data_IF_845959730394
#
_entry.id   IF_845959730394
#
_cell.length_a   1.000
_cell.length_b   1.000
_cell.length_c   1.000
_cell.angle_alpha   90.00
_cell.angle_beta   90.00
_cell.angle_gamma   90.00
#
_symmetry.space_group_name_H-M   'P 1'
#
loop_
_entity.id
_entity.type
_entity.pdbx_description
1 polymer ?
#
# COMPACT_ATOMS: atom_id res chain seq x y z
N UNK A 1 9.57 -105.95 10.62
CA UNK A 1 8.65 -104.90 11.12
C UNK A 1 9.90 -104.41 12.05
N UNK A 2 10.28 -102.95 12.08
CA UNK A 2 10.81 -102.25 12.86
C UNK A 2 10.57 -100.94 12.63
N UNK A 3 10.04 -99.60 12.89
CA UNK A 3 10.40 -98.41 12.15
C UNK A 3 11.75 -97.59 12.63
N UNK A 4 12.20 -96.89 11.30
CA UNK A 4 13.16 -96.09 12.23
C UNK A 4 12.67 -94.64 11.70
N UNK A 5 13.03 -93.77 13.32
CA UNK A 5 12.49 -92.56 13.22
C UNK A 5 13.77 -91.71 12.89
N UNK A 6 13.70 -90.51 11.77
CA UNK A 6 14.64 -90.07 11.72
C UNK A 6 14.35 -88.35 12.26
N UNK A 7 15.24 -88.11 12.51
CA UNK A 7 15.25 -86.43 13.04
C UNK A 7 15.17 -85.47 11.98
N UNK A 8 14.68 -84.42 12.03
CA UNK A 8 14.45 -83.89 11.33
C UNK A 8 15.92 -82.39 11.40
N UNK A 9 16.42 -82.04 10.30
CA UNK A 9 17.73 -81.34 10.68
C UNK A 9 17.13 -79.88 10.34
N UNK A 10 17.86 -78.72 11.76
CA UNK A 10 17.79 -77.31 12.30
C UNK A 10 18.27 -76.26 11.06
N UNK A 11 17.58 -75.88 10.61
CA UNK A 11 17.64 -74.35 9.30
C UNK A 11 17.88 -73.61 10.33
N UNK A 12 19.24 -73.36 9.95
CA UNK A 12 19.66 -71.66 10.14
C UNK A 12 18.82 -70.75 9.79
N UNK A 13 18.08 -69.78 10.87
CA UNK A 13 17.66 -68.28 10.07
C UNK A 13 18.55 -67.62 10.02
N UNK A 14 18.96 -66.66 8.65
CA UNK A 14 19.61 -65.66 8.47
C UNK A 14 18.22 -64.41 8.81
N UNK A 15 18.68 -63.88 9.54
CA UNK A 15 18.23 -62.62 10.24
C UNK A 15 19.04 -61.39 9.44
N UNK A 16 18.31 -60.72 8.19
CA UNK A 16 18.69 -59.48 7.89
C UNK A 16 18.50 -58.68 8.39
N UNK A 17 18.50 -57.66 8.81
CA UNK A 17 18.21 -56.44 9.65
C UNK A 17 18.58 -55.70 8.69
N UNK A 18 17.07 -55.22 7.72
CA UNK A 18 17.53 -54.07 7.14
C UNK A 18 16.71 -53.03 7.90
N UNK A 19 17.98 -51.83 7.25
CA UNK A 19 18.10 -50.85 8.26
C UNK A 19 17.32 -49.49 7.92
N UNK A 20 16.15 -49.36 8.23
CA UNK A 20 15.22 -48.00 7.62
C UNK A 20 16.23 -46.61 8.14
N UNK A 21 16.70 -46.10 7.04
CA UNK A 21 17.22 -44.80 6.97
C UNK A 21 15.93 -43.39 7.06
N UNK A 22 15.55 -43.20 8.35
CA UNK A 22 14.68 -41.94 7.83
C UNK A 22 14.93 -40.76 8.01
N UNK A 23 15.18 -40.34 6.73
CA UNK A 23 15.68 -38.61 6.36
C UNK A 23 14.56 -37.98 7.25
N UNK A 24 15.22 -36.98 7.91
CA UNK A 24 14.26 -36.17 8.81
C UNK A 24 15.19 -35.02 7.57
N UNK A 25 14.07 -34.50 6.79
CA UNK A 25 14.44 -33.02 6.20
C UNK A 25 13.88 -32.30 7.25
N UNK A 26 15.19 -31.78 7.65
CA UNK A 26 14.99 -30.02 8.61
C UNK A 26 14.76 -29.21 7.45
N UNK A 27 13.22 -28.61 7.66
CA UNK A 27 13.20 -27.78 6.49
C UNK A 27 13.67 -26.69 7.45
N UNK A 28 14.62 -25.69 7.28
CA UNK A 28 14.58 -24.42 7.92
C UNK A 28 13.47 -23.41 7.84
N UNK A 29 12.96 -23.30 8.46
CA UNK A 29 11.99 -22.20 8.78
C UNK A 29 12.61 -21.01 9.14
N UNK A 30 13.00 -20.22 8.09
CA UNK A 30 13.52 -19.09 8.37
C UNK A 30 11.97 -17.94 8.85
N UNK A 31 12.84 -18.27 10.04
CA UNK A 31 11.54 -16.85 11.05
C UNK A 31 12.19 -15.69 10.24
N UNK A 32 11.54 -15.20 9.56
CA UNK A 32 11.81 -14.12 9.08
C UNK A 32 11.52 -12.80 10.75
N UNK A 33 12.89 -12.09 10.91
CA UNK A 33 13.00 -11.90 12.15
C UNK A 33 11.93 -10.67 12.43
N UNK A 34 11.22 -10.49 13.17
CA UNK A 34 10.47 -8.98 13.50
C UNK A 34 11.43 -8.26 13.45
N UNK A 35 11.30 -7.06 12.47
CA UNK A 35 12.03 -6.10 12.59
C UNK A 35 11.72 -5.31 13.56
N UNK A 36 12.41 -4.76 14.57
CA UNK A 36 12.70 -4.03 15.85
C UNK A 36 12.32 -2.36 16.05
N UNK A 37 11.77 -2.22 14.66
CA UNK A 37 11.17 -0.32 14.83
C UNK A 37 10.35 -0.68 15.71
N UNK A 38 9.81 0.52 15.93
CA UNK A 38 8.84 1.83 17.25
C UNK A 38 7.53 1.98 16.02
N UNK A 39 6.54 1.59 16.08
CA UNK A 39 5.53 2.36 15.30
C UNK A 39 5.06 3.89 15.89
N UNK A 40 5.19 4.92 15.33
CA UNK A 40 5.05 5.96 15.62
C UNK A 40 3.82 6.70 14.79
N UNK A 41 3.11 6.82 15.58
CA UNK A 41 1.65 7.34 15.03
C UNK A 41 2.31 8.59 14.49
N UNK A 42 1.95 9.00 12.99
CA UNK A 42 1.57 10.27 12.66
C UNK A 42 0.41 11.21 12.72
N UNK A 43 -0.55 10.98 13.37
CA UNK A 43 -1.90 11.24 13.55
C UNK A 43 -2.14 11.22 15.13
N UNK A 44 -2.41 12.05 15.34
CA UNK A 44 -2.27 11.93 16.38
C UNK A 44 -3.97 12.67 17.32
N UNK A 45 -4.71 11.95 16.20
CA UNK A 45 -6.34 12.55 16.47
C UNK A 45 -6.78 13.27 17.46
N UNK A 46 -5.88 14.58 16.88
CA UNK A 46 -6.49 16.15 17.85
C UNK A 46 -6.57 17.08 16.39
N UNK A 47 -5.55 16.99 15.77
CA UNK A 47 -5.30 18.27 14.19
C UNK A 47 -4.80 17.97 13.52
N UNK A 48 -4.72 18.21 12.23
CA UNK A 48 -3.49 18.35 11.48
C UNK A 48 -2.43 18.81 11.72
N UNK A 49 -1.62 18.72 12.57
CA UNK A 49 -0.24 19.14 12.75
C UNK A 49 0.57 18.32 12.11
N UNK A 50 1.63 18.79 11.64
CA UNK A 50 2.64 17.73 10.58
C UNK A 50 2.24 17.59 9.41
N UNK A 51 0.60 17.96 8.68
CA UNK A 51 0.54 18.01 7.61
C UNK A 51 -0.24 19.33 7.06
N UNK A 52 0.24 19.09 5.31
CA UNK A 52 -0.45 20.11 5.07
C UNK A 52 -0.74 19.57 3.54
N UNK A 53 -2.57 20.56 3.63
CA UNK A 53 -3.24 19.87 2.40
C UNK A 53 -2.75 20.72 1.05
N UNK A 54 -2.65 20.20 -0.19
CA UNK A 54 -2.75 20.87 -1.72
C UNK A 54 -3.82 19.90 -2.57
N UNK A 55 -4.89 21.19 -2.31
CA UNK A 55 -6.08 20.71 -3.16
C UNK A 55 -6.06 21.53 -4.74
N UNK A 56 -6.44 20.97 -5.52
CA UNK A 56 -6.07 21.44 -7.43
C UNK A 56 -7.21 22.32 -7.43
N UNK A 57 -6.18 23.46 -8.04
CA UNK A 57 -7.24 24.91 -8.23
C UNK A 57 -6.84 25.72 -6.59
N UNK A 58 -6.21 25.32 -5.85
CA UNK A 58 -6.13 26.05 -4.54
C UNK A 58 -4.48 25.70 -4.31
N UNK A 59 -4.07 27.16 -3.52
CA UNK A 59 -2.47 26.88 -3.20
C UNK A 59 -2.21 25.95 -1.92
N UNK A 60 -0.79 25.60 -1.91
CA UNK A 60 -0.57 24.87 -0.78
C UNK A 60 -0.90 25.35 0.31
N UNK A 61 -1.56 24.20 1.35
CA UNK A 61 -1.69 24.87 2.78
C UNK A 61 -3.51 25.10 2.67
N UNK A 62 -3.73 25.69 1.75
CA UNK A 62 -4.87 26.14 1.14
C UNK A 62 -6.23 24.64 1.85
N UNK A 63 -6.51 24.14 2.62
CA UNK A 63 -7.89 23.29 3.16
C UNK A 63 -9.26 23.51 2.58
N UNK A 64 -9.09 23.80 1.34
CA UNK A 64 -10.56 23.81 0.69
C UNK A 64 -11.97 23.12 1.72
N UNK A 65 -13.01 24.20 1.72
CA UNK A 65 -14.09 22.98 2.21
C UNK A 65 -13.91 22.29 3.55
N UNK A 66 -12.80 23.04 4.31
CA UNK A 66 -11.92 22.17 4.80
C UNK A 66 -12.41 20.20 4.93
N UNK A 67 -11.53 19.79 3.65
CA UNK A 67 -11.68 19.03 3.16
C UNK A 67 -11.08 17.83 4.13
N UNK A 68 -9.88 18.03 4.58
CA UNK A 68 -9.26 17.13 5.48
C UNK A 68 -9.51 17.73 6.88
N UNK A 69 -9.92 17.13 7.66
CA UNK A 69 -10.77 17.68 9.61
C UNK A 69 -10.57 16.24 10.34
N UNK A 70 -10.44 16.91 11.51
CA UNK A 70 -10.29 15.94 12.59
C UNK A 70 -11.54 16.48 13.46
N UNK A 71 -12.40 15.03 13.50
CA UNK A 71 -13.21 14.87 14.24
C UNK A 71 -13.84 13.61 14.90
N UNK A 72 -13.66 13.12 16.21
CA UNK A 72 -13.83 12.31 16.14
C UNK A 72 -12.99 11.74 16.72
N UNK A 73 -11.81 12.35 16.68
CA UNK A 73 -10.60 11.21 17.18
C UNK A 73 -10.41 10.65 15.51
N UNK A 74 -10.76 11.02 14.73
CA UNK A 74 -10.53 10.36 13.31
C UNK A 74 -10.36 11.37 12.52
N UNK A 75 -9.36 10.85 11.39
CA UNK A 75 -9.01 11.51 10.47
C UNK A 75 -10.04 11.71 9.35
N UNK A 76 -10.46 12.61 8.66
CA UNK A 76 -11.68 12.80 7.99
C UNK A 76 -11.80 13.19 6.59
N UNK A 77 -11.91 12.97 5.26
CA UNK A 77 -12.34 13.43 4.02
C UNK A 77 -13.39 13.67 4.17
N UNK A 78 -13.86 15.09 4.07
CA UNK A 78 -15.62 15.29 3.48
C UNK A 78 -15.93 16.47 2.35
N UNK A 79 -16.92 16.36 1.91
CA UNK A 79 -17.09 17.33 0.93
C UNK A 79 -18.56 17.83 1.76
N UNK A 80 -18.58 18.97 2.17
CA UNK A 80 -19.77 19.70 2.52
C UNK A 80 -20.49 19.89 1.39
N UNK A 81 -21.78 19.93 1.29
CA UNK A 81 -22.79 20.95 0.26
C UNK A 81 -22.36 22.08 -0.16
N UNK A 82 -22.11 22.82 1.35
CA UNK A 82 -21.81 24.03 1.10
C UNK A 82 -20.61 24.49 0.33
N UNK A 83 -20.02 24.00 0.52
CA UNK A 83 -18.58 24.16 0.42
C UNK A 83 -18.37 23.45 -0.95
N UNK A 84 -18.82 22.00 -1.31
CA UNK A 84 -18.53 21.22 -2.61
C UNK A 84 -20.56 21.16 -2.77
N UNK A 85 -21.03 22.41 -3.63
CA UNK A 85 -22.18 21.58 -4.28
C UNK A 85 -21.87 20.59 -5.61
N UNK A 86 -20.72 20.90 -5.65
CA UNK A 86 -20.14 19.94 -6.78
C UNK A 86 -18.68 19.92 -7.07
N UNK A 87 -18.03 18.45 -6.79
CA UNK A 87 -16.89 18.46 -6.71
C UNK A 87 -15.66 18.86 -7.56
N UNK A 88 -16.28 19.23 -8.83
CA UNK A 88 -15.60 20.12 -10.39
C UNK A 88 -13.58 20.01 -10.10
N UNK A 89 -13.64 18.38 -10.08
CA UNK A 89 -12.16 17.70 -9.80
C UNK A 89 -11.52 18.21 -8.96
N UNK A 90 -11.68 18.54 -7.65
CA UNK A 90 -10.86 19.39 -6.71
C UNK A 90 -10.30 18.13 -5.49
N UNK A 91 -9.67 17.45 -6.27
CA UNK A 91 -8.90 16.74 -6.12
C UNK A 91 -7.80 16.62 -4.86
N UNK A 92 -7.75 16.04 -4.18
CA UNK A 92 -6.27 16.88 -3.25
C UNK A 92 -5.55 15.94 -2.22
N UNK A 93 -4.37 16.06 -1.92
CA UNK A 93 -3.90 15.16 -0.88
C UNK A 93 -3.27 16.10 0.31
N UNK A 94 -3.17 15.33 1.20
CA UNK A 94 -2.83 16.17 2.57
C UNK A 94 -1.42 15.18 2.62
N UNK A 95 -0.50 15.77 2.88
CA UNK A 95 0.98 15.66 2.66
C UNK A 95 1.67 15.54 4.30
N UNK A 96 2.56 14.57 4.40
CA UNK A 96 2.84 14.62 6.11
C UNK A 96 4.13 15.36 5.76
N UNK A 97 4.77 16.00 7.08
CA UNK A 97 5.56 17.22 6.45
C UNK A 97 7.44 16.98 6.65
N UNK A 98 7.18 15.52 6.72
CA UNK A 98 8.77 15.00 6.74
C UNK A 98 8.84 14.07 5.78
N UNK A 99 9.77 13.93 4.70
CA UNK A 99 10.13 12.99 3.64
C UNK A 99 10.21 11.46 4.71
N UNK A 100 10.48 10.38 3.82
CA UNK A 100 10.83 8.83 4.21
C UNK A 100 11.68 8.30 2.83
N UNK A 101 12.15 7.31 3.10
CA UNK A 101 12.85 6.43 2.26
C UNK A 101 12.61 4.75 2.52
N UNK A 102 12.87 4.33 4.01
CA UNK A 102 13.19 3.17 4.31
C UNK A 102 11.89 3.06 5.31
N UNK A 103 10.97 2.25 5.33
CA UNK A 103 9.45 2.64 6.29
C UNK A 103 8.99 1.78 6.04
N UNK A 104 7.78 1.08 7.35
CA UNK A 104 6.20 0.38 7.00
C UNK A 104 5.43 1.62 7.59
N UNK A 105 4.43 2.08 6.62
CA UNK A 105 3.44 2.80 6.61
C UNK A 105 1.96 2.01 6.95
N UNK A 106 1.39 2.07 8.05
CA UNK A 106 0.07 1.22 8.26
C UNK A 106 -1.04 2.64 8.24
N UNK A 107 -2.62 1.78 7.72
CA UNK A 107 -3.20 3.30 7.66
C UNK A 107 -4.19 2.13 8.47
N UNK A 108 -5.72 2.23 8.84
CA UNK A 108 -6.73 1.73 8.96
C UNK A 108 -7.70 2.67 8.50
N UNK A 109 -8.41 2.53 7.54
CA UNK A 109 -9.44 3.35 6.54
C UNK A 109 -10.43 2.57 6.62
N UNK A 110 -11.66 3.51 6.11
CA UNK A 110 -12.75 3.07 5.52
C UNK A 110 -13.72 4.36 5.20
N UNK A 111 -14.32 3.62 4.10
CA UNK A 111 -15.45 4.64 3.24
C UNK A 111 -16.81 4.90 3.76
N UNK A 112 -17.01 5.86 3.49
CA UNK A 112 -18.46 6.24 4.15
C UNK A 112 -19.13 7.06 3.61
N UNK A 113 -20.48 7.13 3.57
CA UNK A 113 -21.78 7.79 3.19
C UNK A 113 -21.63 7.94 1.58
N UNK A 114 -21.78 9.19 0.91
CA UNK A 114 -22.70 8.83 -0.41
C UNK A 114 -21.38 9.74 -1.51
N UNK A 115 -20.79 9.51 -2.29
CA UNK A 115 -19.55 10.37 -3.18
C UNK A 115 -20.32 11.54 -3.65
N UNK A 116 -19.61 12.81 -3.13
CA UNK A 116 -19.67 14.17 -3.96
C UNK A 116 -20.31 14.31 -5.21
N UNK A 117 -21.61 14.94 -5.58
CA UNK A 117 -22.06 15.06 -6.48
C UNK A 117 -21.04 15.98 -7.25
N UNK A 118 -20.76 14.93 -8.66
CA UNK A 118 -20.17 15.94 -9.84
C UNK A 118 -18.82 14.78 -10.15
N UNK A 119 -18.53 13.90 -8.50
CA UNK A 119 -17.44 12.86 -8.53
C UNK A 119 -17.37 12.05 -9.95
N UNK A 120 -16.15 11.95 -10.24
CA UNK A 120 -16.30 10.78 -11.58
C UNK A 120 -16.25 9.19 -11.25
N UNK A 121 -17.02 8.89 -12.05
CA UNK A 121 -17.60 7.44 -11.35
C UNK A 121 -16.27 6.23 -10.87
N UNK A 122 -14.70 6.56 -11.42
CA UNK A 122 -13.60 5.68 -11.41
C UNK A 122 -13.62 6.25 -9.86
N UNK A 123 -13.69 7.40 -9.07
CA UNK A 123 -13.65 7.78 -8.03
C UNK A 123 -14.60 7.23 -6.88
N UNK A 124 -15.42 6.65 -7.27
CA UNK A 124 -16.16 6.31 -6.36
C UNK A 124 -15.64 4.99 -4.98
N UNK A 125 -15.82 5.54 -3.61
CA UNK A 125 -14.89 4.80 -2.94
C UNK A 125 -13.21 4.72 -3.05
N UNK A 126 -12.80 5.57 -3.90
CA UNK A 126 -11.54 5.39 -4.02
C UNK A 126 -10.76 6.45 -3.06
N UNK A 127 -9.26 6.47 -2.49
CA UNK A 127 -8.70 6.90 -2.16
C UNK A 127 -7.16 6.64 -2.18
N UNK A 128 -6.22 7.21 -1.58
CA UNK A 128 -4.87 6.68 -1.78
C UNK A 128 -3.54 7.07 -0.56
N UNK A 129 -2.81 6.72 -0.44
CA UNK A 129 -1.14 6.73 0.05
C UNK A 129 -0.07 6.96 -1.31
N UNK A 130 0.05 8.09 -1.19
CA UNK A 130 1.16 8.45 -2.38
C UNK A 130 2.53 8.38 -1.46
N UNK A 131 3.16 7.43 -2.03
CA UNK A 131 4.36 7.79 -1.41
C UNK A 131 5.64 8.05 -2.29
N UNK A 132 6.93 8.31 -2.06
CA UNK A 132 7.69 8.85 -3.00
C UNK A 132 7.64 10.04 -3.45
N UNK A 133 6.46 10.66 -2.86
CA UNK A 133 6.00 11.98 -3.64
C UNK A 133 7.17 12.90 -3.99
N UNK A 134 6.85 13.85 -5.30
CA UNK A 134 6.96 15.01 -5.07
C UNK A 134 6.67 16.34 -3.69
N UNK A 135 7.34 17.08 -3.50
CA UNK A 135 7.10 17.89 -2.70
C UNK A 135 5.71 18.78 -3.30
N UNK A 136 4.38 19.01 -2.39
CA UNK A 136 3.99 19.96 -2.80
C UNK A 136 4.12 21.27 -3.30
N UNK A 137 5.27 21.44 -2.80
CA UNK A 137 5.80 22.94 -3.28
C UNK A 137 6.39 22.76 -4.57
N UNK A 138 6.32 21.80 -5.47
CA UNK A 138 6.71 21.49 -7.00
C UNK A 138 5.12 21.43 -7.84
N UNK A 139 4.48 21.21 -6.68
CA UNK A 139 2.55 21.37 -7.67
C UNK A 139 2.56 22.43 -8.57
N UNK A 140 2.02 22.22 -9.80
CA UNK A 140 1.43 23.59 -9.69
C UNK A 140 -0.24 23.67 -8.99
N UNK A 141 -0.49 24.93 -9.34
CA UNK A 141 -2.13 24.90 -8.68
C UNK A 141 -3.38 24.43 -9.30
N UNK A 142 -3.01 23.85 -10.26
CA UNK A 142 -4.18 22.90 -11.06
C UNK A 142 -3.63 21.73 -11.25
N UNK A 143 -2.55 21.52 -10.77
CA UNK A 143 -2.10 20.06 -10.60
C UNK A 143 -3.16 19.40 -9.85
N UNK A 144 -3.22 17.75 -10.38
CA UNK A 144 -4.55 16.79 -10.07
C UNK A 144 -3.73 15.97 -9.35
N UNK A 145 -2.38 15.43 -9.26
CA UNK A 145 -1.78 14.52 -8.19
C UNK A 145 -0.40 14.49 -8.44
N UNK A 146 0.19 14.46 -7.25
CA UNK A 146 1.82 14.68 -7.15
C UNK A 146 2.25 13.39 -8.49
N UNK A 147 3.43 14.01 -8.87
CA UNK A 147 4.61 12.43 -9.37
C UNK A 147 4.83 11.49 -7.59
N UNK A 148 4.28 10.28 -7.78
CA UNK A 148 4.34 9.38 -6.70
C UNK A 148 3.98 7.87 -7.68
N UNK A 149 4.07 7.40 -6.21
CA UNK A 149 3.80 5.93 -6.45
C UNK A 149 2.63 5.94 -5.40
N UNK A 150 1.10 5.44 -6.05
CA UNK A 150 0.25 5.40 -5.07
C UNK A 150 -0.32 3.66 -4.75
N UNK A 151 -0.45 3.42 -3.13
CA UNK A 151 -1.28 2.38 -3.03
C UNK A 151 -2.53 2.93 -3.15
N UNK A 152 -3.47 2.53 -4.32
CA UNK A 152 -4.86 2.92 -4.65
C UNK A 152 -5.91 2.18 -3.63
N UNK A 153 -6.46 2.67 -2.28
CA UNK A 153 -7.50 2.17 -1.72
C UNK A 153 -9.18 2.48 -2.04
N UNK A 154 -9.22 0.85 -2.11
CA UNK A 154 -10.70 1.31 -2.97
C UNK A 154 -11.73 0.31 -1.96
N UNK A 155 -12.65 0.91 -1.63
CA UNK A 155 -14.31 -0.02 -1.55
C UNK A 155 -14.81 -0.53 -2.04
N UNK A 156 -15.44 -2.01 -1.91
CA UNK A 156 -16.32 -2.43 -2.66
C UNK A 156 -17.69 -1.44 -3.35
N UNK A 157 -18.82 -1.75 -4.38
CA UNK A 157 -19.67 -0.81 -4.54
C UNK A 157 -20.72 -2.03 -4.31
N UNK A 158 -20.53 -3.34 -3.13
CA UNK A 158 -21.72 -3.87 -2.75
C UNK A 158 -22.04 -5.12 -3.81
N UNK A 159 -21.45 -4.88 -4.99
CA UNK A 159 -22.05 -6.04 -6.09
C UNK A 159 -20.74 -6.39 -6.91
N UNK A 160 -19.93 -5.76 -7.15
CA UNK A 160 -18.60 -6.07 -8.29
C UNK A 160 -16.86 -6.67 -7.38
N UNK A 161 -16.24 -7.40 -7.65
CA UNK A 161 -15.13 -7.38 -7.17
C UNK A 161 -14.44 -6.46 -8.17
N UNK A 162 -13.37 -5.72 -6.89
CA UNK A 162 -12.68 -4.56 -6.42
C UNK A 162 -11.25 -4.53 -5.19
N UNK A 163 -10.47 -5.06 -5.78
CA UNK A 163 -9.24 -5.40 -4.79
C UNK A 163 -9.28 -3.99 -4.25
N UNK A 164 -8.11 -3.71 -3.31
CA UNK A 164 -8.16 -2.53 -2.95
C UNK A 164 -6.51 -3.07 -2.30
N UNK A 165 -5.75 -1.47 -2.02
CA UNK A 165 -3.94 -1.73 -1.81
C UNK A 165 -3.26 -1.95 -3.61
N UNK A 166 -4.29 -1.44 -4.21
CA UNK A 166 -3.57 -1.56 -5.96
C UNK A 166 -2.81 -0.50 -6.11
N UNK A 167 -1.99 -0.92 -7.21
CA UNK A 167 -0.91 0.27 -7.97
C UNK A 167 -1.37 1.00 -8.80
N UNK A 168 -1.13 2.54 -8.66
CA UNK A 168 -1.21 3.35 -9.47
C UNK A 168 0.09 4.48 -9.71
N UNK A 169 0.43 4.96 -10.41
CA UNK A 169 1.57 5.32 -10.69
C UNK A 169 1.33 7.09 -11.68
N UNK A 170 1.01 7.77 -10.98
CA UNK A 170 0.95 9.23 -11.45
C UNK A 170 2.09 9.77 -11.87
N UNK A 171 2.46 10.05 -13.17
CA UNK A 171 3.59 10.48 -13.17
C UNK A 171 5.29 9.82 -12.84
N UNK A 172 4.51 8.22 -12.88
CA UNK A 172 6.33 7.37 -12.68
C UNK A 172 5.73 6.17 -13.14
N UNK A 173 6.62 5.02 -12.74
CA UNK A 173 6.48 3.97 -13.45
C UNK A 173 7.38 3.08 -12.36
N UNK A 174 7.11 1.69 -12.38
CA UNK A 174 8.14 0.67 -11.56
C UNK A 174 8.25 -0.62 -12.13
N UNK A 175 8.98 -1.83 -11.76
CA UNK A 175 9.52 -2.68 -12.44
C UNK A 175 9.06 -3.97 -11.58
N UNK A 176 7.49 -4.25 -12.27
CA UNK A 176 7.06 -5.51 -11.92
C UNK A 176 7.12 -6.70 -12.82
N UNK A 177 7.41 -7.84 -12.06
CA UNK A 177 8.26 -8.99 -12.76
C UNK A 177 9.13 -8.94 -13.37
N UNK A 178 10.07 -8.09 -13.20
CA UNK A 178 10.98 -7.89 -13.91
C UNK A 178 11.35 -7.08 -15.25
N UNK A 179 9.99 -6.55 -15.11
CA UNK A 179 9.78 -5.81 -16.70
C UNK A 179 9.24 -4.19 -15.92
N UNK A 180 9.77 -3.55 -16.78
CA UNK A 180 9.20 -1.96 -16.78
C UNK A 180 7.80 -1.68 -16.75
N UNK A 181 7.17 -1.63 -15.79
CA UNK A 181 5.03 -1.39 -16.11
C UNK A 181 5.20 -0.08 -16.43
N UNK A 182 4.33 -0.11 -17.31
CA UNK A 182 4.05 1.36 -18.51
C UNK A 182 2.15 1.55 -17.91
N UNK A 183 1.64 0.56 -18.00
CA UNK A 183 0.18 0.84 -17.45
C UNK A 183 -0.38 1.82 -16.01
N UNK A 184 -1.40 2.75 -16.10
CA UNK A 184 -1.29 3.40 -14.82
C UNK A 184 -1.57 2.79 -13.57
N UNK A 185 -2.64 1.78 -13.96
CA UNK A 185 -2.90 0.86 -13.00
C UNK A 185 -2.40 -0.61 -12.86
N UNK A 186 -2.78 -1.39 -11.73
CA UNK A 186 -2.39 -2.73 -11.62
C UNK A 186 -3.23 -2.99 -10.59
N UNK A 187 -4.34 -4.04 -10.53
CA UNK A 187 -4.73 -4.61 -9.15
C UNK A 187 -4.16 -5.28 -8.56
N UNK A 188 -4.62 -5.58 -7.21
CA UNK A 188 -3.66 -6.57 -5.65
C UNK A 188 -4.02 -8.08 -6.31
N UNK A 189 -3.84 -8.78 -5.15
CA UNK A 189 -4.52 -9.73 -5.06
C UNK A 189 -5.50 -9.81 -3.58
N UNK A 190 -5.93 -8.25 -3.08
CA UNK A 190 -6.76 -8.24 -1.95
C UNK A 190 -8.41 -9.06 -2.38
N UNK A 191 -9.08 -9.01 -0.88
CA UNK A 191 -10.16 -9.37 -0.98
C UNK A 191 -10.71 -8.02 -1.04
N UNK A 192 -12.54 -7.70 -1.76
CA UNK A 192 -13.23 -6.99 -1.58
C UNK A 192 -13.88 -6.76 -0.39
N UNK A 193 -13.47 -5.29 -0.16
CA UNK A 193 -14.69 -4.78 0.99
C UNK A 193 -15.48 -3.60 0.89
N UNK A 194 -16.83 -4.37 0.87
CA UNK A 194 -17.72 -3.94 0.58
C UNK A 194 -18.38 -3.49 1.93
N UNK A 195 -19.08 -1.97 2.18
CA UNK A 195 -19.61 -0.81 3.14
C UNK A 195 -18.92 -0.43 3.53
N UNK A 196 -18.99 0.16 5.16
CA UNK A 196 -18.12 1.11 5.67
C UNK A 196 -17.10 0.11 6.74
N UNK A 197 -16.91 -0.68 6.59
CA UNK A 197 -16.11 -1.78 7.05
C UNK A 197 -14.51 -1.38 7.45
N UNK A 198 -13.92 -1.40 8.55
CA UNK A 198 -12.54 -0.58 8.64
C UNK A 198 -11.77 -1.35 8.38
N UNK A 199 -10.83 -1.13 7.39
CA UNK A 199 -9.87 -1.93 6.63
C UNK A 199 -8.24 -1.65 7.01
N UNK A 200 -7.34 -2.63 7.22
CA UNK A 200 -5.86 -2.26 7.17
C UNK A 200 -5.06 -2.42 6.15
N UNK A 201 -4.94 -1.53 5.53
CA UNK A 201 -3.45 -1.42 4.53
C UNK A 201 -2.30 -0.89 5.12
N UNK A 202 -1.12 -1.57 4.52
CA UNK A 202 0.36 -1.72 5.23
C UNK A 202 0.61 -1.54 4.05
N UNK A 203 2.21 -0.62 4.19
CA UNK A 203 2.99 -0.96 2.72
C UNK A 203 4.35 -1.39 3.53
N UNK A 204 5.15 -1.72 2.99
CA UNK A 204 6.94 -2.06 2.95
C UNK A 204 7.69 -0.74 2.02
N UNK A 205 8.40 -0.09 2.43
CA UNK A 205 9.29 0.61 1.66
C UNK A 205 10.45 0.87 2.28
N UNK A 206 11.71 -0.30 0.77
CA UNK A 206 13.08 0.12 0.97
C UNK A 206 13.20 1.00 -0.13
N UNK A 207 13.19 2.27 0.00
CA UNK A 207 14.38 3.30 -1.10
C UNK A 207 13.46 3.04 -2.03
N UNK A 208 14.53 2.15 -3.52
CA UNK A 208 13.65 1.83 -4.76
C UNK A 208 14.09 0.12 -4.90
N UNK A 209 14.62 -0.40 -3.74
CA UNK A 209 14.69 -1.95 -3.94
C UNK A 209 13.36 -2.76 -3.77
N UNK A 210 12.64 -2.22 -3.16
CA UNK A 210 11.19 -3.06 -2.66
C UNK A 210 10.07 -1.94 -2.37
N UNK A 211 9.00 -1.93 -3.07
CA UNK A 211 7.12 -1.85 -2.31
C UNK A 211 7.31 -2.90 -1.87
N UNK A 212 5.94 -3.17 -1.04
CA UNK A 212 5.21 -4.46 -0.98
C UNK A 212 4.27 -3.84 -0.23
N UNK A 213 3.06 -4.06 -0.57
CA UNK A 213 1.73 -3.78 -0.42
C UNK A 213 0.94 -5.12 0.75
N UNK A 214 0.63 -4.72 1.23
CA UNK A 214 -0.18 -5.68 2.42
C UNK A 214 -1.68 -5.40 2.86
N UNK A 215 -2.93 -6.03 2.86
CA UNK A 215 -4.24 -5.72 3.33
C UNK A 215 -4.14 -7.09 4.49
N UNK A 216 -4.65 -6.41 5.47
CA UNK A 216 -4.85 -7.17 7.35
C UNK A 216 -3.78 -8.35 7.29
N UNK A 217 -2.55 -7.74 6.80
CA UNK A 217 -1.55 -8.41 7.59
C UNK A 217 -0.86 -9.78 5.84
N UNK A 218 -1.56 -9.45 4.78
CA UNK A 218 -1.22 -10.27 3.92
C UNK A 218 -1.12 -9.72 2.81
N UNK A 219 0.77 -10.30 2.08
CA UNK A 219 0.84 -9.48 0.85
C UNK A 219 -0.07 -9.37 0.12
N UNK A 220 -0.03 -8.52 -1.03
CA UNK A 220 -1.06 -8.65 -2.04
C UNK A 220 -0.36 -7.90 -3.00
N UNK A 221 0.40 -7.46 -3.13
CA UNK A 221 1.59 -6.81 -4.54
C UNK A 221 2.76 -6.28 -4.00
N UNK A 222 3.58 -6.55 -4.81
CA UNK A 222 4.67 -5.81 -4.68
C UNK A 222 5.89 -5.48 -6.01
N UNK A 223 6.68 -4.99 -5.97
CA UNK A 223 7.47 -4.55 -7.45
C UNK A 223 8.37 -3.58 -6.58
N UNK A 224 9.41 -3.11 -7.47
CA UNK A 224 10.87 -2.59 -7.54
C UNK A 224 10.91 -1.68 -8.27
N UNK A 225 11.78 -0.85 -8.09
CA UNK A 225 12.45 0.59 -9.05
C UNK A 225 11.40 1.67 -9.46
N UNK A 226 10.91 2.04 -8.70
CA UNK A 226 9.99 2.89 -8.37
C UNK A 226 10.79 4.21 -9.36
N UNK A 227 10.47 4.96 -10.16
CA UNK A 227 11.08 5.93 -10.77
C UNK A 227 9.99 6.85 -11.60
N UNK A 228 10.53 8.18 -11.78
CA UNK A 228 10.20 9.09 -12.59
C UNK A 228 9.49 8.48 -13.99
N UNK A 229 8.54 9.06 -14.95
CA UNK A 229 8.31 8.46 -16.18
C UNK A 229 8.72 9.53 -17.01
N UNK A 230 10.13 9.78 -18.11
CA UNK A 230 10.42 9.85 -18.64
C UNK A 230 9.48 10.64 -19.96
N UNK A 231 8.34 10.37 -19.94
CA UNK A 231 7.04 10.34 -21.10
C UNK A 231 6.20 11.26 -20.74
N UNK A 232 6.47 11.69 -19.44
CA UNK A 232 5.39 12.30 -18.48
C UNK A 232 6.24 14.00 -18.43
N UNK A 233 5.16 14.83 -19.13
CA UNK A 233 5.87 16.17 -19.13
C UNK A 233 6.55 17.02 -18.12
N UNK A 234 5.93 16.75 -16.57
CA UNK A 234 6.38 17.42 -15.18
C UNK A 234 7.56 16.81 -14.94
N UNK A 235 7.32 14.82 -14.89
CA UNK A 235 8.04 14.15 -14.38
C UNK A 235 9.34 14.58 -14.93
N UNK A 236 9.61 15.04 -16.10
CA UNK A 236 10.59 15.02 -16.90
C UNK A 236 11.67 16.59 -16.43
N UNK A 237 10.58 17.36 -15.74
CA UNK A 237 10.35 18.66 -14.95
C UNK A 237 11.63 17.94 -13.62
N UNK A 238 10.73 17.71 -13.09
CA UNK A 238 11.50 16.75 -11.87
C UNK A 238 12.66 16.02 -11.98
N UNK A 239 12.82 15.11 -12.96
CA UNK A 239 14.03 14.14 -13.35
C UNK A 239 14.96 15.52 -13.69
N UNK A 240 15.01 16.62 -14.49
CA UNK A 240 16.00 17.46 -14.15
C UNK A 240 16.49 17.91 -13.38
N UNK A 241 15.78 18.39 -12.53
CA UNK A 241 15.60 19.14 -11.05
C UNK A 241 16.44 17.93 -10.18
N UNK A 242 16.04 16.21 -9.90
CA UNK A 242 16.41 15.59 -9.26
C UNK A 242 17.98 15.34 -9.76
N UNK A 243 18.28 15.16 -10.74
CA UNK A 243 19.56 14.89 -11.60
C UNK A 243 19.16 13.02 -11.42
N UNK A 244 17.85 12.76 -11.45
CA UNK A 244 17.62 11.54 -12.10
C UNK A 244 16.54 10.99 -11.95
N UNK A 245 16.06 9.99 -12.51
CA UNK A 245 14.62 9.27 -12.58
C UNK A 245 14.26 8.60 -11.47
N UNK A 246 15.04 8.00 -10.40
CA UNK A 246 15.01 6.70 -9.69
C UNK A 246 14.53 7.67 -8.38
N UNK A 247 13.73 6.91 -7.83
CA UNK A 247 12.55 7.11 -6.54
C UNK A 247 13.18 6.83 -5.40
N UNK A 248 14.39 7.25 -4.54
CA UNK A 248 14.26 6.18 -3.44
C UNK A 248 14.52 6.65 -2.38
N UNK A 249 13.40 8.06 -2.10
CA UNK A 249 12.75 8.44 -1.04
C UNK A 249 11.79 9.42 -1.68
N UNK A 250 10.65 10.49 -0.30
CA UNK A 250 9.93 11.43 -1.01
C UNK A 250 9.06 11.66 -0.07
N UNK A 251 7.53 12.60 -0.61
CA UNK A 251 6.95 12.81 0.65
C UNK A 251 6.01 11.70 1.03
N UNK A 252 4.75 11.55 1.90
CA UNK A 252 4.35 10.76 2.03
C UNK A 252 2.82 11.50 1.68
N UNK A 253 1.30 10.99 1.40
CA UNK A 253 0.38 11.89 1.67
C UNK A 253 -0.95 10.55 1.12
N UNK A 254 -2.27 11.59 1.79
CA UNK A 254 -3.23 10.99 2.30
C UNK A 254 -4.00 11.65 0.71
N UNK A 255 -4.77 10.93 0.12
CA UNK A 255 -5.46 11.53 -0.78
C UNK A 255 -6.89 11.68 -0.56
N UNK A 256 -7.84 12.86 -1.68
CA UNK A 256 -9.00 13.20 -1.22
C UNK A 256 -9.91 13.03 -2.90
N UNK A 257 -10.53 12.13 -2.85
CA UNK A 257 -11.07 12.05 -4.69
C UNK A 257 -12.57 12.13 -5.09
N UNK A 258 -13.44 13.01 -3.93
CA UNK A 258 -14.60 13.21 -3.90
C UNK A 258 -15.92 11.54 -2.87
N UNK A 259 -14.87 11.04 -2.62
CA UNK A 259 -15.65 9.63 -2.04
C UNK A 259 -15.12 10.03 -0.49
N UNK A 260 -16.69 10.31 0.80
CA UNK A 260 -15.82 10.53 2.24
C UNK A 260 -14.77 9.66 2.35
N UNK A 261 -14.07 9.29 3.32
CA UNK A 261 -12.97 8.61 3.61
C UNK A 261 -12.81 8.73 5.35
N UNK A 262 -12.85 8.00 6.13
CA UNK A 262 -11.99 7.93 7.22
C UNK A 262 -11.15 7.32 7.38
N UNK A 263 -9.61 8.11 7.90
CA UNK A 263 -8.54 7.68 8.77
C UNK A 263 -9.02 7.31 10.29
N UNK A 264 -8.85 6.01 10.95
CA UNK A 264 -8.32 5.99 11.77
C UNK A 264 -7.18 5.94 13.04
N UNK A 265 -6.04 5.27 12.25
CA UNK A 265 -4.62 5.43 13.07
C UNK A 265 -4.08 6.16 11.05
N UNK A 266 -2.54 6.63 10.93
CA UNK A 266 -1.79 6.14 9.80
C UNK A 266 -0.33 6.47 11.23
N UNK A 267 0.02 5.57 10.65
CA UNK A 267 1.47 5.06 11.92
C UNK A 267 2.99 4.52 10.80
N UNK A 268 3.96 4.91 11.61
CA UNK A 268 4.90 4.55 10.41
C UNK A 268 5.73 3.59 11.42
N UNK A 269 6.92 2.94 10.64
CA UNK A 269 7.79 2.35 11.56
C UNK A 269 9.08 2.71 10.63
N UNK A 270 10.40 3.50 10.77
CA UNK A 270 11.22 3.76 10.08
C UNK A 270 12.32 2.92 9.91
N UNK A 271 12.97 2.25 8.90
CA UNK A 271 13.72 1.22 8.79
C UNK A 271 14.91 1.60 8.98
N UNK A 272 16.01 0.82 8.93
CA UNK A 272 17.68 0.61 8.59
C UNK A 272 17.24 0.77 7.03
N UNK A 273 17.88 1.50 6.21
CA UNK A 273 18.27 1.02 4.96
C UNK A 273 19.82 0.12 4.54
#
# INVERSE_FOLDING_TARGET
MIRSLXFPSLRRLSSTLAAVALLVCLGSVQVQGEESGEWVSLFXGKDLTGWTPKIRFHETGDNYGKTFRVEXGLLKVRYDQASYPEFKERFGHLFYNKPFSHYRLKVVYRFVGEQAKGGPGWALRNSGLMLHGESPATMSVDQDFPASIEVQLLGGDGKNERTTSNLCTPGTNVVKDGKLFLPHCTGSDSQTYHGEQWVTAEVEVRGNELIRHLVNGETVLQYTKPQLDDRDQHSVELIKKNGGKMLSGGTISLQSESHPCDFKSVEIMVLEP
#
